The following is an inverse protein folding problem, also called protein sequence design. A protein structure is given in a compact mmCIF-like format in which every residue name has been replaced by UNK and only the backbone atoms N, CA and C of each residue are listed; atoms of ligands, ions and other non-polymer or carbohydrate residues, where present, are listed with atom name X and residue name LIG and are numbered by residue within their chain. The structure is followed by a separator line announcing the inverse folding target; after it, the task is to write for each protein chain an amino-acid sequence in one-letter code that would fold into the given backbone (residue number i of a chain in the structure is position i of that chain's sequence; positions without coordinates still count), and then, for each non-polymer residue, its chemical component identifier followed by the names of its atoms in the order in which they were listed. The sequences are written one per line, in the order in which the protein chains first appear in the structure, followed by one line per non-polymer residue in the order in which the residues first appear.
data_IF_668317127123
#
_entry.id   IF_668317127123
#
_cell.length_a   1.000
_cell.length_b   1.000
_cell.length_c   1.000
_cell.angle_alpha   90.00
_cell.angle_beta   90.00
_cell.angle_gamma   90.00
#
_symmetry.space_group_name_H-M   'P 1'
#
loop_
_entity.id
_entity.type
_entity.pdbx_description
1 polymer ?
#
# COMPACT_ATOMS: atom_id res chain seq x y z
N UNK A 1 13.34 -9.98 -16.77
CA UNK A 1 11.86 -9.64 -16.18
C UNK A 1 11.58 -9.47 -15.53
N UNK A 2 10.69 -8.27 -15.22
CA UNK A 2 9.76 -7.65 -13.95
C UNK A 2 9.04 -8.75 -13.20
N UNK A 3 9.86 -8.87 -11.92
CA UNK A 3 8.61 -10.11 -11.30
C UNK A 3 7.81 -9.38 -10.20
N UNK A 4 6.61 -9.39 -9.86
CA UNK A 4 5.94 -8.54 -8.99
C UNK A 4 4.69 -9.10 -8.51
N UNK A 5 5.03 -9.47 -7.34
CA UNK A 5 3.89 -9.84 -5.45
C UNK A 5 3.19 -8.80 -5.54
N UNK A 6 2.17 -9.42 -5.07
CA UNK A 6 0.74 -8.84 -4.56
C UNK A 6 -0.24 -7.82 -6.38
N UNK A 7 0.15 -8.51 -7.13
CA UNK A 7 -0.36 -8.06 -8.55
C UNK A 7 -1.87 -8.17 -9.05
N UNK A 8 -2.34 -8.74 -7.42
CA UNK A 8 -3.80 -8.84 -7.67
C UNK A 8 -4.73 -7.89 -6.82
N UNK A 9 -3.82 -7.15 -6.20
CA UNK A 9 -4.21 -5.87 -5.15
C UNK A 9 -4.47 -4.83 -5.81
N UNK A 10 -4.42 -3.34 -5.10
CA UNK A 10 -4.93 -2.09 -5.10
C UNK A 10 -3.44 -1.59 -6.46
N UNK A 11 -2.50 -1.54 -6.00
CA UNK A 11 -1.35 -0.75 -6.26
C UNK A 11 -1.00 -1.73 -7.43
N UNK A 12 -0.38 -3.27 -7.21
CA UNK A 12 -0.28 -3.93 -8.02
C UNK A 12 -0.68 -4.32 -9.09
N UNK A 13 -2.32 -4.57 -9.35
CA UNK A 13 -2.63 -4.64 -10.46
C UNK A 13 -2.89 -2.86 -11.17
N UNK A 14 -3.08 -1.91 -10.88
CA UNK A 14 -2.83 -0.99 -11.89
C UNK A 14 -1.02 -0.61 -12.24
N UNK A 15 -0.33 -1.16 -11.74
CA UNK A 15 1.06 -1.15 -11.81
C UNK A 15 1.73 -2.19 -13.13
N UNK A 16 1.09 -3.18 -12.54
CA UNK A 16 1.24 -4.80 -14.04
C UNK A 16 0.22 -4.17 -15.04
N UNK A 17 -0.44 -3.40 -15.13
CA UNK A 17 -1.38 -2.79 -16.62
C UNK A 17 -0.46 -1.92 -16.70
N UNK A 18 0.35 -0.93 -16.42
CA UNK A 18 0.79 0.03 -16.57
C UNK A 18 2.10 -0.38 -17.47
N UNK A 19 2.96 -1.32 -16.97
CA UNK A 19 4.18 -2.04 -16.98
C UNK A 19 3.94 -2.41 -18.65
N UNK A 20 2.53 -3.63 -18.46
CA UNK A 20 2.27 -3.89 -19.71
C UNK A 20 1.63 -3.02 -20.85
N UNK A 21 1.35 -2.14 -20.58
CA UNK A 21 1.02 -1.30 -21.55
C UNK A 21 2.05 -0.72 -22.07
N UNK A 22 3.40 -0.79 -21.72
CA UNK A 22 4.63 -0.18 -22.04
C UNK A 22 5.22 -0.83 -22.77
N UNK A 23 4.44 -2.36 -22.73
CA UNK A 23 5.97 -3.33 -23.37
C UNK A 23 6.37 -4.19 -22.56
N UNK A 24 6.47 -4.03 -20.98
CA UNK A 24 7.32 -4.95 -20.73
C UNK A 24 6.57 -5.99 -20.04
N UNK A 25 7.51 -7.45 -19.96
CA UNK A 25 7.29 -8.47 -19.68
C UNK A 25 7.30 -8.45 -18.33
N UNK A 26 6.24 -8.98 -17.53
CA UNK A 26 6.07 -9.40 -15.99
C UNK A 26 6.00 -10.74 -15.44
N UNK A 27 6.47 -11.42 -14.35
CA UNK A 27 5.92 -12.31 -13.99
C UNK A 27 5.12 -12.49 -12.69
N UNK A 28 4.06 -12.33 -12.21
CA UNK A 28 3.40 -12.51 -11.69
C UNK A 28 3.02 -13.75 -10.61
N UNK A 29 3.46 -13.07 -9.15
CA UNK A 29 3.19 -14.38 -7.87
C UNK A 29 1.88 -14.03 -7.83
N UNK A 30 1.29 -15.06 -7.41
CA UNK A 30 -0.36 -15.25 -7.52
C UNK A 30 -0.36 -16.66 -6.30
N UNK A 31 -1.63 -16.75 -5.38
CA UNK A 31 -1.32 -17.75 -4.53
C UNK A 31 -2.39 -18.55 -4.75
N UNK A 32 -2.87 -17.84 -5.83
CA UNK A 32 -4.37 -18.99 -6.26
C UNK A 32 -4.36 -18.25 -7.83
N UNK A 33 -4.82 -19.27 -8.81
CA UNK A 33 -4.89 -19.24 -10.09
C UNK A 33 -6.21 -18.23 -10.52
N UNK A 34 -7.85 -18.25 -9.63
CA UNK A 34 -8.49 -17.82 -9.98
C UNK A 34 -8.55 -16.09 -9.20
N UNK A 35 -7.79 -16.23 -8.53
CA UNK A 35 -7.67 -14.51 -8.14
C UNK A 35 -7.15 -13.88 -9.44
N UNK A 36 -6.73 -14.23 -10.71
CA UNK A 36 -6.92 -13.45 -11.54
C UNK A 36 -8.01 -12.46 -12.42
N UNK A 37 -9.14 -12.71 -11.84
CA UNK A 37 -10.03 -12.30 -12.49
C UNK A 37 -10.20 -10.64 -11.68
N UNK A 38 -9.10 -10.31 -10.21
CA UNK A 38 -9.27 -9.18 -9.65
C UNK A 38 -8.39 -8.12 -10.72
N UNK A 39 -7.40 -8.91 -11.22
CA UNK A 39 -6.22 -8.23 -12.56
C UNK A 39 -7.20 -7.98 -13.41
N UNK A 40 -7.98 -8.99 -13.89
CA UNK A 40 -8.60 -8.42 -15.34
C UNK A 40 -10.07 -7.18 -14.92
N UNK A 41 -10.26 -7.38 -14.05
CA UNK A 41 -11.09 -5.84 -13.84
C UNK A 41 -10.34 -4.44 -13.65
N UNK A 42 -9.25 -4.45 -13.20
CA UNK A 42 -8.38 -3.09 -13.59
C UNK A 42 -8.45 -3.45 -15.15
N UNK A 43 -7.87 -3.86 -15.31
CA UNK A 43 -7.71 -4.13 -17.59
C UNK A 43 -8.84 -3.48 -18.24
N UNK A 44 -9.77 -3.81 -17.33
CA UNK A 44 -11.37 -3.78 -18.00
C UNK A 44 -11.64 -2.29 -17.81
N UNK A 45 -11.31 -1.98 -16.53
CA UNK A 45 -11.21 -0.02 -16.07
C UNK A 45 -10.54 0.74 -17.06
N UNK A 46 -9.41 0.46 -17.44
CA UNK A 46 -8.58 0.80 -18.97
C UNK A 46 -9.37 0.74 -20.15
N UNK A 47 -10.19 -0.05 -20.35
CA UNK A 47 -10.91 -0.35 -21.48
C UNK A 47 -9.59 -1.07 -22.23
N UNK A 48 -9.33 -2.57 -21.54
CA UNK A 48 -7.96 -3.21 -22.12
C UNK A 48 -9.01 -4.88 -21.87
N UNK A 49 -8.46 -6.08 -22.50
CA UNK A 49 -8.59 -7.03 -21.94
C UNK A 49 -7.45 -7.79 -21.45
N UNK A 50 -7.13 -8.41 -20.27
CA UNK A 50 -6.30 -8.95 -19.82
C UNK A 50 -5.68 -9.81 -20.95
N UNK A 51 -6.74 -10.91 -21.69
CA UNK A 51 -6.12 -11.63 -22.44
C UNK A 51 -4.94 -11.05 -24.14
N UNK A 52 -5.16 -10.01 -24.44
CA UNK A 52 -4.64 -9.48 -25.20
C UNK A 52 -2.98 -9.14 -24.84
N UNK A 53 -2.18 -9.42 -23.48
CA UNK A 53 -1.40 -9.39 -22.76
C UNK A 53 -0.78 -11.06 -22.72
N UNK A 54 -1.02 -11.90 -23.13
CA UNK A 54 -0.83 -13.32 -22.76
C UNK A 54 0.33 -13.75 -22.65
N UNK A 55 1.43 -12.83 -23.89
CA UNK A 55 2.61 -12.71 -24.43
C UNK A 55 3.92 -11.94 -23.54
N UNK A 56 3.17 -10.97 -22.79
CA UNK A 56 3.97 -10.32 -21.49
C UNK A 56 3.60 -10.55 -20.29
N UNK A 57 2.68 -11.66 -20.11
CA UNK A 57 2.10 -11.82 -18.18
C UNK A 57 2.33 -13.60 -17.96
N UNK A 58 3.48 -14.00 -17.10
CA UNK A 58 3.79 -14.73 -16.45
C UNK A 58 3.25 -15.19 -15.23
N UNK A 59 2.23 -15.79 -15.26
CA UNK A 59 1.71 -16.75 -13.92
C UNK A 59 2.44 -17.62 -13.27
N UNK A 60 2.97 -17.39 -12.21
CA UNK A 60 3.48 -18.07 -11.24
C UNK A 60 3.29 -18.43 -9.57
N UNK A 61 2.79 -19.72 -9.45
CA UNK A 61 2.03 -20.00 -8.14
C UNK A 61 2.85 -20.16 -6.93
N UNK A 62 2.60 -19.21 -5.64
CA UNK A 62 3.53 -19.27 -4.51
C UNK A 62 2.95 -18.15 -3.23
N UNK A 63 3.54 -18.49 -2.47
CA UNK A 63 3.36 -17.77 -1.31
C UNK A 63 4.61 -16.75 -0.88
N UNK A 64 4.57 -15.47 -0.42
CA UNK A 64 5.59 -14.94 0.44
C UNK A 64 6.14 -15.40 1.54
N UNK A 65 5.21 -15.85 1.78
CA UNK A 65 5.62 -16.79 3.69
C UNK A 65 6.20 -18.14 3.35
N UNK A 66 6.66 -18.55 2.00
CA UNK A 66 6.98 -19.79 1.45
C UNK A 66 8.13 -19.52 0.69
N UNK A 67 9.28 -19.54 1.78
CA UNK A 67 10.87 -19.19 1.09
C UNK A 67 10.75 -19.95 -0.14
N UNK A 68 11.16 -21.48 0.04
CA UNK A 68 10.95 -21.90 -1.42
C UNK A 68 10.46 -21.65 -2.26
N UNK A 69 8.91 -21.51 -2.60
CA UNK A 69 8.01 -20.75 -3.77
C UNK A 69 8.47 -19.51 -4.02
N UNK A 70 9.41 -19.63 -3.86
CA UNK A 70 9.87 -17.53 -3.83
C UNK A 70 11.26 -17.68 -4.84
N UNK A 71 12.07 -18.74 -4.53
CA UNK A 71 13.41 -19.02 -4.84
C UNK A 71 13.01 -19.97 -6.29
N UNK A 72 12.09 -20.60 -6.04
CA UNK A 72 11.60 -20.99 -7.40
C UNK A 72 11.05 -20.14 -8.61
N UNK A 73 10.29 -19.44 -7.77
CA UNK A 73 9.87 -18.10 -9.02
C UNK A 73 10.70 -17.51 -9.20
N UNK A 74 11.64 -17.25 -8.78
CA UNK A 74 13.20 -16.05 -9.51
C UNK A 74 14.31 -16.82 -10.07
N UNK A 75 13.69 -18.08 -10.05
CA UNK A 75 15.41 -19.30 -10.40
C UNK A 75 15.86 -18.71 -11.91
N UNK A 76 14.80 -18.25 -12.59
CA UNK A 76 14.75 -17.84 -13.86
C UNK A 76 14.61 -16.58 -14.39
N UNK A 77 15.29 -15.98 -15.19
CA UNK A 77 15.18 -14.39 -16.11
C UNK A 77 14.68 -13.23 -15.54
N UNK A 78 14.67 -13.08 -13.71
CA UNK A 78 14.26 -12.10 -12.95
C UNK A 78 15.05 -11.04 -12.85
N UNK A 79 15.01 -9.94 -13.43
CA UNK A 79 15.95 -8.74 -13.54
C UNK A 79 15.87 -7.70 -11.84
N UNK A 80 14.67 -8.02 -11.93
CA UNK A 80 14.07 -6.77 -10.81
C UNK A 80 12.45 -8.01 -10.23
N UNK A 81 12.82 -6.96 -8.56
CA UNK A 81 11.33 -7.41 -7.98
C UNK A 81 10.85 -5.98 -7.65
N UNK A 82 9.51 -6.30 -7.58
CA UNK A 82 8.45 -5.45 -7.44
C UNK A 82 7.62 -6.13 -5.88
N UNK A 83 8.48 -5.50 -4.96
CA UNK A 83 7.13 -6.16 -3.71
C UNK A 83 5.90 -4.88 -3.43
N UNK A 84 4.55 -5.40 -3.92
CA UNK A 84 3.61 -5.03 -3.68
C UNK A 84 2.59 -5.96 -2.59
N UNK A 85 3.06 -7.30 -2.21
CA UNK A 85 2.45 -7.93 -1.33
C UNK A 85 2.28 -7.18 -0.25
N UNK A 86 1.00 -7.34 0.60
CA UNK A 86 1.00 -6.61 1.73
C UNK A 86 -0.55 -6.88 2.84
N UNK A 87 -0.51 -7.56 3.68
CA UNK A 87 -2.33 -7.02 4.20
C UNK A 87 -2.44 -5.88 5.10
N UNK A 88 -3.59 -4.84 4.22
CA UNK A 88 -3.40 -3.90 5.02
C UNK A 88 -4.93 -4.06 6.33
N UNK A 89 -4.32 -4.52 7.66
CA UNK A 89 -5.49 -4.00 8.52
C UNK A 89 -5.20 -3.40 9.96
N UNK A 90 -6.28 -3.08 10.51
CA UNK A 90 -5.97 -2.11 11.71
C UNK A 90 -6.86 -2.87 12.73
N UNK A 91 -7.37 -3.82 12.74
CA UNK A 91 -7.77 -5.05 13.90
C UNK A 91 -6.55 -5.46 14.43
N UNK A 92 -6.80 -5.39 15.78
CA UNK A 92 -6.21 -6.14 16.60
C UNK A 92 -5.60 -7.40 16.39
N UNK A 93 -6.95 -8.07 15.80
CA UNK A 93 -6.87 -9.65 15.94
C UNK A 93 -6.25 -10.19 14.69
N UNK A 94 -5.61 -9.33 13.48
CA UNK A 94 -4.92 -9.48 12.45
C UNK A 94 -3.14 -9.62 13.21
N UNK A 95 -2.96 -8.89 14.36
CA UNK A 95 -1.37 -8.84 14.66
C UNK A 95 -0.52 -9.91 14.13
N UNK A 96 -1.15 -11.33 14.13
CA UNK A 96 0.03 -12.11 13.60
C UNK A 96 -0.10 -12.28 12.17
N UNK A 97 -1.20 -12.26 11.67
CA UNK A 97 -0.90 -12.31 10.47
C UNK A 97 -0.15 -11.12 9.62
N UNK A 98 -0.18 -9.78 10.09
CA UNK A 98 0.54 -8.66 9.82
C UNK A 98 2.06 -8.71 9.87
N UNK A 99 2.27 -9.58 10.92
CA UNK A 99 3.40 -9.74 11.30
C UNK A 99 4.37 -10.98 10.52
N UNK A 100 3.05 -12.12 10.17
CA UNK A 100 3.61 -12.94 9.13
C UNK A 100 3.92 -12.61 7.68
N UNK A 101 2.95 -11.66 7.15
CA UNK A 101 2.69 -11.45 6.25
C UNK A 101 3.35 -10.19 5.47
N UNK A 102 3.57 -9.40 6.49
CA UNK A 102 4.39 -8.17 5.74
C UNK A 102 5.89 -8.16 6.40
N UNK A 103 6.64 -8.55 7.67
CA UNK A 103 7.08 -8.37 8.28
C UNK A 103 7.74 -10.28 7.52
N UNK A 104 7.60 -11.18 8.15
CA UNK A 104 8.62 -12.60 7.31
C UNK A 104 8.30 -12.65 6.20
N UNK A 105 7.23 -12.20 5.24
CA UNK A 105 7.46 -12.36 3.72
C UNK A 105 7.81 -11.58 3.36
N UNK A 106 8.25 -10.30 3.70
CA UNK A 106 9.06 -9.01 3.00
C UNK A 106 10.68 -10.19 3.22
N UNK A 107 10.70 -10.47 4.63
CA UNK A 107 12.17 -11.06 4.90
C UNK A 107 12.52 -12.07 4.01
N UNK A 108 11.42 -12.94 3.47
CA UNK A 108 11.64 -13.79 2.81
C UNK A 108 11.70 -13.34 1.32
N UNK A 109 11.04 -12.76 1.13
CA UNK A 109 11.32 -11.95 -0.58
C UNK A 109 12.82 -11.19 -0.81
N UNK A 110 13.08 -10.75 0.62
CA UNK A 110 14.58 -10.02 0.56
C UNK A 110 15.10 -10.82 0.28
N UNK A 111 16.02 -12.08 0.96
CA UNK A 111 16.50 -13.43 0.87
C UNK A 111 16.11 -13.90 -0.51
N UNK A 112 15.54 -13.98 -0.66
CA UNK A 112 15.18 -15.05 -2.59
C UNK A 112 15.54 -14.36 -3.72
N UNK A 113 15.58 -12.52 -3.24
CA UNK A 113 16.06 -11.53 -4.12
C UNK A 113 17.46 -11.36 -4.20
N UNK A 114 18.34 -11.44 -3.10
CA UNK A 114 19.76 -11.99 -2.83
C UNK A 114 20.34 -12.74 -3.32
N UNK A 115 19.54 -14.20 -2.93
CA UNK A 115 19.96 -15.50 -3.72
C UNK A 115 20.02 -15.34 -4.85
N UNK A 116 19.33 -14.74 -5.85
CA UNK A 116 19.17 -14.70 -7.11
C UNK A 116 19.37 -13.96 -8.05
N UNK A 117 20.71 -12.77 -6.96
CA UNK A 117 21.03 -12.01 -7.27
C UNK A 117 20.16 -10.65 -8.78
N UNK A 118 19.34 -10.16 -7.96
CA UNK A 118 17.89 -9.59 -8.80
C UNK A 118 18.85 -8.72 -8.17
N UNK A 119 18.87 -7.59 -9.69
CA UNK A 119 19.53 -5.88 -9.68
C UNK A 119 18.88 -4.80 -9.17
N UNK A 120 17.75 -4.94 -9.08
CA UNK A 120 16.61 -3.93 -8.61
C UNK A 120 15.48 -4.13 -7.63
N UNK A 121 15.33 -3.70 -6.66
CA UNK A 121 14.09 -3.91 -6.05
C UNK A 121 13.14 -2.96 -5.50
N UNK A 122 12.20 -3.09 -5.71
CA UNK A 122 11.10 -1.88 -5.35
C UNK A 122 10.20 -2.45 -3.75
N UNK A 123 10.38 -1.72 -3.23
CA UNK A 123 9.44 -2.23 -2.13
C UNK A 123 8.03 -1.19 -1.81
N UNK A 124 6.68 -1.95 -2.10
CA UNK A 124 5.59 -1.07 -1.47
C UNK A 124 5.30 -0.77 0.23
N UNK A 125 5.68 0.18 0.59
CA UNK A 125 5.66 0.39 2.26
C UNK A 125 4.20 1.17 2.48
N UNK A 126 4.36 1.96 3.28
CA UNK A 126 3.59 3.13 3.85
C UNK A 126 3.81 4.38 4.93
N UNK A 127 3.26 5.43 4.59
CA UNK A 127 3.17 6.62 5.66
C UNK A 127 3.51 5.79 6.63
N UNK A 128 2.40 4.76 7.16
CA UNK A 128 2.34 4.44 8.51
C UNK A 128 3.62 3.75 8.97
N UNK A 129 4.47 3.61 8.30
CA UNK A 129 5.50 3.14 8.61
C UNK A 129 6.77 3.98 8.79
N UNK A 130 6.94 5.36 8.83
CA UNK A 130 7.44 6.40 9.17
C UNK A 130 6.60 6.96 10.68
N UNK A 131 6.05 6.31 11.47
CA UNK A 131 5.34 6.76 12.49
C UNK A 131 4.88 8.73 12.45
N UNK A 132 4.75 9.34 13.75
CA UNK A 132 4.48 10.67 13.51
C UNK A 132 5.54 12.08 13.55
N UNK A 133 5.87 13.02 12.74
CA UNK A 133 6.52 13.63 12.39
C UNK A 133 6.61 14.95 13.38
N UNK A 134 7.82 15.51 13.35
CA UNK A 134 7.56 16.76 14.25
C UNK A 134 6.75 17.65 13.69
N UNK A 135 6.14 18.64 14.32
CA UNK A 135 5.07 19.85 14.28
C UNK A 135 3.93 19.20 12.91
N UNK A 136 3.59 17.73 13.34
CA UNK A 136 2.58 17.40 12.29
C UNK A 136 3.09 16.69 10.61
N UNK A 137 4.04 17.24 10.65
CA UNK A 137 5.18 16.87 9.04
C UNK A 137 6.18 16.08 9.21
N UNK A 138 5.62 15.00 8.08
CA UNK A 138 6.34 13.93 8.05
C UNK A 138 7.38 14.06 6.78
N UNK A 139 8.00 13.50 6.57
CA UNK A 139 9.47 13.25 5.66
C UNK A 139 10.23 12.03 6.23
N UNK A 140 10.90 11.76 4.69
CA UNK A 140 11.14 10.51 4.60
C UNK A 140 12.87 10.45 5.54
N UNK A 141 13.41 11.53 5.89
CA UNK A 141 14.61 11.67 6.50
C UNK A 141 14.30 12.23 8.08
N UNK A 142 13.01 12.34 8.40
CA UNK A 142 12.99 12.57 10.24
C UNK A 142 13.63 11.89 11.09
N UNK A 143 14.90 12.16 11.12
CA UNK A 143 16.07 11.20 12.17
C UNK A 143 15.81 11.63 13.70
N UNK A 144 14.85 11.95 13.98
CA UNK A 144 14.24 12.34 15.67
C UNK A 144 13.42 11.31 15.83
N UNK A 145 12.75 10.55 15.17
CA UNK A 145 12.05 9.13 15.86
C UNK A 145 12.54 8.25 17.51
N UNK A 146 12.67 8.41 17.75
CA UNK A 146 11.49 7.49 18.70
C UNK A 146 10.06 6.93 17.79
N UNK A 147 10.56 5.57 17.39
CA UNK A 147 9.42 4.96 16.97
C UNK A 147 8.35 4.47 17.45
N UNK A 148 7.59 5.60 17.73
CA UNK A 148 6.46 4.80 18.41
C UNK A 148 5.53 4.54 17.17
N UNK A 149 5.29 2.71 17.21
CA UNK A 149 4.16 2.73 16.42
C UNK A 149 3.03 2.99 16.19
N UNK A 150 2.10 4.15 15.88
CA UNK A 150 0.52 4.09 16.24
C UNK A 150 0.02 3.25 16.27
N UNK A 151 0.14 2.13 15.31
CA UNK A 151 -0.67 0.43 14.91
C UNK A 151 -0.05 -0.27 14.54
N UNK A 152 -0.70 -1.55 14.77
CA UNK A 152 -0.20 -2.93 14.54
C UNK A 152 0.56 -2.85 12.88
N UNK A 153 -0.53 -1.89 12.31
CA UNK A 153 -0.08 -2.52 10.88
C UNK A 153 1.32 -1.82 10.54
N UNK A 154 1.35 -0.43 11.23
CA UNK A 154 2.58 0.90 10.90
C UNK A 154 3.87 -0.14 11.57
N UNK A 155 3.71 -0.94 12.79
CA UNK A 155 4.70 -1.48 12.92
C UNK A 155 5.12 -2.75 12.09
N UNK A 156 3.92 -3.50 11.61
CA UNK A 156 4.49 -4.22 10.91
C UNK A 156 5.28 -3.96 9.28
N UNK A 157 4.71 -2.64 8.74
CA UNK A 157 5.21 -2.21 7.57
C UNK A 157 6.91 -1.61 8.04
N UNK A 158 7.27 -0.68 9.38
CA UNK A 158 8.33 -0.69 9.60
C UNK A 158 9.37 -1.89 9.68
N UNK A 159 8.86 -2.89 10.11
CA UNK A 159 9.76 -3.74 10.47
C UNK A 159 10.10 -4.09 9.28
N UNK A 160 9.42 -4.30 8.51
CA UNK A 160 9.02 -5.30 6.92
C UNK A 160 10.35 -4.03 6.17
N UNK A 161 10.84 -2.20 6.36
CA UNK A 161 11.10 -1.55 5.77
C UNK A 161 13.09 -1.92 6.18
N UNK A 162 12.83 -2.47 7.82
CA UNK A 162 14.36 -3.12 8.46
C UNK A 162 14.26 -4.20 7.23
N UNK A 163 14.01 -5.11 7.58
CA UNK A 163 14.07 -6.26 6.09
C UNK A 163 14.95 -5.67 4.64
N UNK A 164 14.29 -4.93 3.90
CA UNK A 164 14.88 -4.34 2.81
C UNK A 164 15.93 -3.06 3.61
N UNK A 165 16.45 -2.49 3.82
CA UNK A 165 17.44 -1.93 4.29
C UNK A 165 18.56 -2.98 4.86
N UNK A 166 18.19 -4.30 5.32
CA UNK A 166 19.56 -5.07 5.63
C UNK A 166 19.89 -5.88 3.80
N UNK A 167 18.85 -5.51 3.03
CA UNK A 167 19.04 -6.36 1.81
C UNK A 167 19.93 -5.30 1.02
N UNK A 168 19.60 -3.67 1.38
CA UNK A 168 20.90 -2.84 1.15
C UNK A 168 22.24 -3.07 1.58
N UNK A 169 22.07 -3.02 3.18
CA UNK A 169 23.70 -3.45 3.58
C UNK A 169 24.20 -4.57 2.95
N UNK A 170 23.43 -5.54 2.58
CA UNK A 170 23.99 -7.04 2.14
C UNK A 170 24.47 -6.88 0.78
N UNK A 171 24.22 -5.67 -0.19
CA UNK A 171 24.10 -5.21 -1.51
C UNK A 171 23.10 -5.46 -2.61
N UNK A 172 22.25 -5.62 -2.05
CA UNK A 172 21.04 -5.37 -2.88
C UNK A 172 20.79 -3.62 -3.54
N UNK A 173 20.14 -3.62 -4.56
CA UNK A 173 20.19 -2.02 -4.51
C UNK A 173 18.57 -2.24 -4.61
N UNK A 174 17.88 -1.32 -3.22
CA UNK A 174 16.45 -1.36 -3.28
C UNK A 174 16.05 0.50 -3.61
N UNK A 175 14.72 0.49 -3.60
CA UNK A 175 14.07 2.09 -3.39
C UNK A 175 12.60 1.35 -2.87
N UNK A 176 12.16 2.16 -1.53
CA UNK A 176 11.70 1.90 -1.02
C UNK A 176 9.67 3.17 -0.91
N UNK A 177 8.97 3.13 -1.25
CA UNK A 177 8.17 4.09 -1.46
C UNK A 177 6.70 3.77 -0.41
N UNK A 178 6.73 5.02 0.22
CA UNK A 178 5.64 5.18 1.42
C UNK A 178 4.41 6.03 0.52
N UNK A 179 3.59 5.22 0.23
CA UNK A 179 2.27 5.97 -0.05
C UNK A 179 1.32 6.53 0.76
N UNK A 180 0.87 7.86 0.92
CA UNK A 180 -0.31 8.23 1.67
C UNK A 180 -1.57 7.56 1.58
N UNK A 181 -3.28 7.54 1.64
CA UNK A 181 -4.03 6.84 1.66
C UNK A 181 -4.13 7.20 -0.28
N UNK A 182 -3.80 5.83 -0.76
CA UNK A 182 -4.10 5.04 -2.21
C UNK A 182 -5.55 5.00 -2.21
N UNK A 183 -5.87 6.52 -3.20
CA UNK A 183 -7.04 6.37 -4.00
C UNK A 183 -6.91 5.75 -5.62
N UNK A 184 -8.08 5.13 -5.62
CA UNK A 184 -8.29 4.81 -7.27
C UNK A 184 -9.06 3.25 -7.02
N UNK A 185 -9.42 3.12 -8.35
CA UNK A 185 -10.42 2.07 -8.66
C UNK A 185 -10.43 0.83 -8.44
N UNK A 186 -10.75 0.29 -7.77
CA UNK A 186 -10.54 -1.32 -6.91
C UNK A 186 -11.87 -1.72 -6.05
N UNK A 187 -11.83 -2.56 -5.60
CA UNK A 187 -12.26 -3.54 -4.64
C UNK A 187 -12.99 -2.81 -3.45
N UNK A 188 -14.37 -2.17 -3.72
CA UNK A 188 -15.17 -1.26 -2.82
C UNK A 188 -15.07 -1.96 -1.33
N UNK A 189 -14.72 -3.51 -1.76
CA UNK A 189 -15.12 -3.73 0.05
C UNK A 189 -14.21 -4.26 1.04
N UNK A 190 -12.98 -3.60 -0.17
CA UNK A 190 -11.03 -3.62 0.92
C UNK A 190 -10.69 -2.19 0.74
N UNK A 191 -9.36 -2.13 2.00
CA UNK A 191 -8.54 -0.74 1.83
C UNK A 191 -9.47 -0.04 1.91
N UNK A 192 -8.49 1.17 1.04
CA UNK A 192 -8.80 2.62 1.30
C UNK A 192 -10.63 2.53 -0.03
N UNK A 193 -10.56 1.88 -0.97
CA UNK A 193 -11.99 1.92 -1.72
C UNK A 193 -13.26 2.23 -1.06
N UNK A 194 -13.16 1.56 0.20
CA UNK A 194 -14.17 1.50 1.28
C UNK A 194 -14.62 2.77 1.66
N UNK A 195 -13.85 3.88 1.67
CA UNK A 195 -14.04 5.31 1.86
C UNK A 195 -15.11 5.70 1.19
N UNK A 196 -14.70 5.35 -0.01
CA UNK A 196 -15.92 5.66 -1.33
C UNK A 196 -16.98 4.54 -1.20
N UNK A 197 -17.24 3.64 -1.17
CA UNK A 197 -18.55 2.66 -0.32
C UNK A 197 -19.01 3.45 0.52
N UNK A 198 -18.68 3.59 1.66
CA UNK A 198 -19.10 4.52 2.94
C UNK A 198 -20.09 5.99 2.40
N UNK A 199 -19.40 6.49 1.16
CA UNK A 199 -20.25 7.98 1.20
C UNK A 199 -21.06 7.47 0.12
N UNK A 200 -20.72 6.48 -0.61
CA UNK A 200 -21.82 6.20 -1.98
C UNK A 200 -23.42 6.17 -1.08
N UNK A 201 -22.99 5.20 0.32
CA UNK A 201 -23.94 4.89 1.00
C UNK A 201 -24.59 5.75 2.25
N UNK A 202 -24.17 6.64 1.95
CA UNK A 202 -25.02 7.93 2.69
C UNK A 202 -24.24 8.00 4.05
N UNK A 203 -22.65 7.72 4.12
CA UNK A 203 -21.80 8.45 5.51
C UNK A 203 -22.19 9.85 5.99
N UNK A 204 -23.13 9.81 7.16
CA UNK A 204 -23.64 11.17 7.10
C UNK A 204 -22.51 11.93 8.15
N UNK A 205 -21.73 11.54 8.81
CA UNK A 205 -20.48 11.95 9.44
C UNK A 205 -19.06 12.16 8.83
N UNK A 206 -18.35 12.91 9.65
CA UNK A 206 -17.13 13.09 8.93
C UNK A 206 -15.99 13.47 10.04
N UNK A 207 -15.24 13.13 10.01
CA UNK A 207 -14.23 13.76 11.31
C UNK A 207 -12.74 14.87 10.61
N UNK A 208 -12.49 15.81 11.29
CA UNK A 208 -11.75 16.75 11.43
C UNK A 208 -10.47 16.74 10.78
N UNK A 209 -9.60 15.53 10.94
CA UNK A 209 -8.09 14.91 10.65
C UNK A 209 -7.96 15.75 9.62
N UNK A 210 -6.55 15.39 9.00
CA UNK A 210 -5.85 16.06 7.81
C UNK A 210 -4.88 14.52 7.18
N UNK A 211 -4.96 14.19 6.68
CA UNK A 211 -4.00 13.35 5.74
C UNK A 211 -3.93 13.49 4.10
N UNK A 212 -2.39 12.18 3.99
CA UNK A 212 -2.30 12.86 2.60
C UNK A 212 -3.41 11.55 1.68
N UNK A 213 -3.15 11.87 0.37
CA UNK A 213 -3.84 11.54 -0.77
C UNK A 213 -3.12 11.25 -1.28
N UNK A 214 -3.14 10.14 -2.16
CA UNK A 214 -2.32 9.53 -3.43
C UNK A 214 -3.13 8.62 -4.49
N UNK A 215 -3.36 9.14 -6.38
CA UNK A 215 -3.72 8.18 -6.98
C UNK A 215 -3.26 6.88 -6.82
N UNK A 216 -3.78 5.67 -7.16
CA UNK A 216 -3.18 4.50 -7.45
C UNK A 216 -2.54 4.79 -8.69
N UNK A 217 -2.58 5.34 -9.80
CA UNK A 217 -2.14 5.19 -11.35
C UNK A 217 -0.91 6.21 -11.16
N UNK A 218 -0.61 7.21 -10.20
CA UNK A 218 0.41 7.82 -10.02
C UNK A 218 1.21 7.20 -8.84
N UNK A 219 1.04 6.44 -7.96
CA UNK A 219 2.00 5.61 -7.85
C UNK A 219 2.09 4.26 -8.19
N UNK A 220 1.25 3.82 -9.26
CA UNK A 220 1.88 2.64 -10.23
C UNK A 220 3.37 3.87 -10.97
N UNK A 221 2.91 4.70 -11.39
CA UNK A 221 3.89 5.65 -12.65
C UNK A 221 5.17 5.70 -11.92
N UNK A 222 5.29 6.14 -10.70
CA UNK A 222 6.33 6.59 -9.58
C UNK A 222 7.29 5.61 -9.43
N UNK A 223 6.38 4.18 -9.28
CA UNK A 223 7.38 2.84 -8.78
C UNK A 223 7.57 2.48 -10.63
N UNK A 224 7.26 2.73 -11.36
CA UNK A 224 7.93 2.29 -13.03
C UNK A 224 8.88 3.38 -13.51
N UNK A 225 8.66 4.21 -12.95
CA UNK A 225 10.12 5.94 -13.21
C UNK A 225 11.08 5.18 -11.99
N UNK A 226 11.02 4.85 -11.43
CA UNK A 226 12.04 4.66 -10.31
C UNK A 226 12.64 3.36 -10.16
N UNK A 227 11.93 2.48 -10.60
CA UNK A 227 12.45 0.85 -11.60
C UNK A 227 13.33 1.49 -12.90
N UNK A 228 13.29 2.19 -13.57
CA UNK A 228 13.80 2.14 -14.81
C UNK A 228 14.62 3.29 -14.67
N UNK A 229 14.85 3.70 -13.51
CA UNK A 229 16.19 5.09 -13.12
C UNK A 229 17.53 4.35 -12.19
N UNK A 230 18.51 4.82 -12.59
CA UNK A 230 19.24 4.98 -11.72
C UNK A 230 19.75 5.11 -10.09
N UNK A 231 18.38 5.55 -9.60
CA UNK A 231 18.06 5.89 -8.32
C UNK A 231 17.82 4.70 -7.18
N UNK A 232 18.87 3.89 -6.56
CA UNK A 232 19.25 3.39 -5.63
C UNK A 232 19.34 3.61 -3.97
N UNK A 233 18.84 2.81 -3.12
CA UNK A 233 18.97 2.80 -1.78
C UNK A 233 18.24 4.45 -1.02
N UNK A 234 17.07 4.70 -1.68
CA UNK A 234 16.39 5.81 -1.11
C UNK A 234 15.30 5.40 -0.87
N UNK A 235 14.06 6.48 -0.11
CA UNK A 235 12.62 6.33 0.74
C UNK A 235 12.36 7.12 -0.29
N UNK A 236 10.96 7.39 -0.29
CA UNK A 236 10.06 8.45 -0.99
C UNK A 236 8.39 8.12 -0.45
N UNK A 237 8.21 9.20 -0.26
CA UNK A 237 6.77 9.91 0.57
C UNK A 237 6.11 10.13 -1.11
N UNK A 238 4.99 9.28 -1.53
CA UNK A 238 3.97 9.37 -2.40
C UNK A 238 2.82 10.03 -1.95
N UNK A 239 3.11 11.46 -2.41
CA UNK A 239 1.49 11.79 -1.92
C UNK A 239 0.78 13.37 -3.09
N UNK A 240 0.01 12.98 -3.56
CA UNK A 240 -1.02 14.31 -4.60
C UNK A 240 -0.73 15.17 -3.70
N UNK A 241 -1.80 15.32 -2.40
CA UNK A 241 -2.52 16.12 -1.47
C UNK A 241 -2.67 15.89 -0.33
N UNK A 242 -2.61 17.16 0.57
CA UNK A 242 -3.38 17.21 2.10
C UNK A 242 -4.29 17.45 2.05
N UNK A 243 -5.25 16.86 2.61
CA UNK A 243 -6.94 16.96 2.60
C UNK A 243 -6.85 16.91 4.05
N UNK A 244 -8.19 17.30 4.67
CA UNK A 244 -8.92 17.09 5.93
C UNK A 244 -10.41 16.13 5.14
N UNK A 245 -10.80 15.64 6.24
CA UNK A 245 -11.89 14.55 5.76
C UNK A 245 -12.80 14.75 5.18
N UNK A 246 -13.26 16.18 5.85
CA UNK A 246 -14.41 16.35 5.65
C UNK A 246 -14.19 16.95 4.11
N UNK A 247 -13.29 17.58 3.26
CA UNK A 247 -12.92 17.96 1.94
C UNK A 247 -12.76 16.86 1.21
N UNK A 248 -11.92 15.92 1.66
CA UNK A 248 -12.10 14.51 0.72
C UNK A 248 -13.22 13.79 0.40
N UNK A 249 -14.42 13.68 1.60
CA UNK A 249 -15.65 13.24 1.81
C UNK A 249 -16.34 14.11 0.61
N UNK A 250 -16.34 15.23 0.95
CA UNK A 250 -17.82 15.81 0.40
C UNK A 250 -16.61 15.95 -1.55
N UNK A 251 -15.60 15.83 -1.73
CA UNK A 251 -15.03 15.74 -3.17
C UNK A 251 -15.72 14.63 -3.54
N UNK A 252 -15.70 13.25 -2.46
CA UNK A 252 -16.18 11.81 -3.19
C UNK A 252 -17.78 11.94 -3.50
N UNK A 253 -18.65 12.50 -2.38
CA UNK A 253 -20.26 12.92 -2.57
C UNK A 253 -20.20 13.29 -3.68
N UNK A 254 -20.01 14.51 -4.33
CA UNK A 254 -20.23 15.32 -5.51
C UNK A 254 -19.82 14.53 -6.84
N UNK A 255 -18.45 14.06 -6.87
CA UNK A 255 -18.58 13.25 -7.88
C UNK A 255 -18.91 12.18 -7.67
N UNK A 256 -19.82 11.05 -6.59
CA UNK A 256 -20.55 9.84 -6.96
C UNK A 256 -21.98 10.75 -7.09
N UNK A 257 -22.57 12.25 -7.05
CA UNK A 257 -24.02 12.38 -7.04
C UNK A 257 -24.93 11.76 -5.77
N UNK A 258 -24.21 11.60 -4.92
CA UNK A 258 -24.76 11.70 -3.49
C UNK A 258 -24.74 12.78 -2.40
N UNK A 259 -25.40 12.79 -1.62
CA UNK A 259 -25.40 13.60 -0.23
C UNK A 259 -24.16 13.76 0.17
N UNK A 260 -23.53 15.15 0.98
CA UNK A 260 -22.22 15.55 1.20
C UNK A 260 -22.73 14.66 2.92
N UNK A 261 -21.64 14.30 3.94
CA UNK A 261 -21.61 14.28 4.93
C UNK A 261 -21.97 15.47 5.83
N UNK A 262 -22.57 15.58 6.93
CA UNK A 262 -23.21 16.77 7.34
C UNK A 262 -22.99 17.00 8.56
N UNK A 263 -22.46 16.14 9.83
CA UNK A 263 -22.68 16.54 11.08
C UNK A 263 -21.11 16.13 11.39
N UNK A 264 -20.34 16.61 12.04
CA UNK A 264 -19.27 16.46 12.59
C UNK A 264 -19.26 15.53 13.96
N UNK A 265 -17.89 14.66 13.92
CA UNK A 265 -17.99 13.68 14.72
C UNK A 265 -17.59 14.24 15.57
N UNK A 266 -17.63 13.62 16.84
CA UNK A 266 -16.58 14.19 18.23
C UNK A 266 -15.95 13.44 18.38
N UNK A 267 -14.70 13.43 19.31
CA UNK A 267 -13.72 12.46 19.57
C UNK A 267 -14.03 11.27 20.61
N UNK A 268 -14.93 11.61 21.24
CA UNK A 268 -15.78 10.62 22.18
C UNK A 268 -16.36 9.60 21.57
N UNK A 269 -17.36 9.77 20.09
CA UNK A 269 -17.75 9.06 19.45
C UNK A 269 -17.56 8.35 18.96
N UNK A 270 -16.00 7.94 18.75
CA UNK A 270 -15.25 7.38 17.84
C UNK A 270 -14.75 6.36 18.88
N UNK A 271 -14.11 7.08 19.84
CA UNK A 271 -13.65 6.16 21.37
C UNK A 271 -14.81 5.39 21.67
N UNK A 272 -16.13 5.65 21.55
CA UNK A 272 -17.29 4.84 21.86
C UNK A 272 -17.52 3.64 21.20
N UNK A 273 -17.64 4.00 19.93
CA UNK A 273 -17.68 2.73 18.75
C UNK A 273 -17.04 2.51 18.39
N UNK A 274 -15.56 2.24 19.08
CA UNK A 274 -13.90 1.39 18.55
C UNK A 274 -14.62 0.61 20.20
N UNK A 275 -14.65 0.84 21.27
CA UNK A 275 -15.39 0.08 22.31
C UNK A 275 -16.36 -1.04 22.26
N UNK A 276 -16.95 -0.60 21.48
CA UNK A 276 -18.81 -1.17 21.17
C UNK A 276 -18.14 -2.05 20.11
N UNK A 277 -17.30 -1.63 19.16
CA UNK A 277 -16.79 -2.93 17.99
C UNK A 277 -15.74 -3.77 18.17
N UNK A 278 -14.94 -2.77 19.38
CA UNK A 278 -14.04 -3.75 20.24
C UNK A 278 -14.66 -4.97 20.89
N UNK A 279 -15.52 -5.37 21.49
CA UNK A 279 -16.21 -5.75 22.63
C UNK A 279 -16.66 -7.18 21.93
N UNK A 280 -17.67 -6.65 20.68
CA UNK A 280 -18.17 -7.69 19.78
C UNK A 280 -16.86 -8.54 18.81
N UNK A 281 -16.10 -7.89 18.47
CA UNK A 281 -14.50 -8.29 18.02
C UNK A 281 -14.59 -9.37 18.80
N UNK A 282 -14.21 -9.05 20.05
CA UNK A 282 -13.58 -10.49 21.20
C UNK A 282 -14.45 -11.30 21.10
N UNK A 283 -16.18 -11.36 20.85
CA UNK A 283 -17.28 -12.35 21.39
C UNK A 283 -17.02 -13.17 19.83
N UNK A 284 -17.30 -12.49 18.70
CA UNK A 284 -17.68 -12.97 17.83
C UNK A 284 -16.74 -13.38 17.07
N UNK A 285 -15.44 -13.14 17.15
CA UNK A 285 -14.21 -13.10 16.07
C UNK A 285 -14.32 -12.22 14.78
N UNK A 286 -15.43 -11.21 15.08
CA UNK A 286 -15.53 -10.51 13.83
C UNK A 286 -14.35 -9.17 13.76
N UNK A 287 -13.84 -9.17 12.61
CA UNK A 287 -12.23 -8.15 12.50
C UNK A 287 -12.93 -6.39 12.19
N UNK A 288 -13.12 -5.76 13.61
CA UNK A 288 -13.56 -4.74 13.44
C UNK A 288 -11.91 -3.47 12.90
N UNK A 289 -12.40 -2.61 11.48
CA UNK A 289 -11.23 -1.81 11.17
C UNK A 289 -11.34 -0.46 12.25
N UNK A 290 -12.59 -0.45 13.22
CA UNK A 290 -12.48 0.63 14.35
C UNK A 290 -12.39 0.21 15.48
N UNK A 291 -10.68 0.85 15.58
CA UNK A 291 -10.26 0.39 17.07
C UNK A 291 -9.72 2.34 17.57
N UNK A 292 -9.12 2.08 18.65
CA UNK A 292 -8.56 2.95 19.42
C UNK A 292 -7.52 3.86 18.59
N UNK A 293 -6.53 3.04 18.00
CA UNK A 293 -5.51 3.61 16.59
C UNK A 293 -6.00 4.59 15.58
N UNK A 294 -7.12 3.64 15.09
CA UNK A 294 -8.04 4.51 13.95
C UNK A 294 -8.86 5.37 14.43
N UNK A 295 -9.56 5.69 15.56
CA UNK A 295 -10.17 6.78 16.03
C UNK A 295 -9.22 8.09 16.61
N UNK A 296 -8.16 7.67 17.00
CA UNK A 296 -7.16 8.84 16.71
C UNK A 296 -6.87 9.13 15.79
N UNK A 297 -6.38 8.61 14.58
CA UNK A 297 -5.87 9.16 13.40
C UNK A 297 -6.76 9.63 12.56
N UNK A 298 -8.53 9.57 12.35
CA UNK A 298 -9.44 10.33 12.51
C UNK A 298 -9.38 11.88 12.73
N UNK A 299 -8.87 12.20 13.44
CA UNK A 299 -8.85 13.68 14.37
C UNK A 299 -7.34 14.26 14.01
N UNK A 300 -5.98 13.28 14.26
CA UNK A 300 -5.16 13.70 13.93
C UNK A 300 -4.76 14.59 12.60
N UNK A 301 -4.12 15.62 12.43
CA UNK A 301 -3.38 16.67 11.14
C UNK A 301 -2.36 16.27 10.98
N UNK A 302 -2.00 15.50 9.97
CA UNK A 302 -0.89 14.81 9.43
C UNK A 302 -0.59 15.49 8.95
N UNK A 303 0.72 16.12 8.15
CA UNK A 303 0.79 16.67 6.40
C UNK A 303 2.18 15.75 5.80
N UNK A 304 2.03 15.16 4.89
CA UNK A 304 3.27 14.65 3.97
C UNK A 304 3.99 15.34 2.90
N UNK A 305 5.11 15.74 3.28
CA UNK A 305 6.06 16.54 1.90
C UNK A 305 6.29 14.94 0.98
N UNK A 306 5.74 15.86 -0.18
CA UNK A 306 6.56 14.55 -1.28
C UNK A 306 7.68 15.74 -1.83
N UNK A 307 8.24 16.35 -1.72
CA UNK A 307 9.06 17.48 -2.55
C UNK A 307 10.43 16.43 -3.05
N UNK A 308 10.74 15.36 -2.26
CA UNK A 308 11.77 14.87 -2.38
C UNK A 308 11.17 14.09 -3.58
N UNK A 309 10.73 12.65 -3.95
CA UNK A 309 10.18 12.16 -5.21
C UNK A 309 10.35 12.94 -6.73
N UNK A 310 9.38 14.55 -6.63
CA UNK A 310 9.04 15.30 -7.28
C UNK A 310 9.96 15.71 -7.84
N UNK A 311 11.41 16.14 -7.08
CA UNK A 311 12.57 16.53 -7.59
C UNK A 311 13.68 15.28 -7.98
N UNK A 312 13.68 14.34 -7.97
CA UNK A 312 14.32 13.45 -7.87
C UNK A 312 13.46 13.09 -9.41
N UNK A 313 12.60 13.13 -9.93
CA UNK A 313 11.90 12.23 -10.91
C UNK A 313 11.87 13.21 -11.96
N UNK A 314 11.94 14.87 -11.64
CA UNK A 314 11.82 15.68 -12.50
C UNK A 314 13.57 15.99 -13.27
N UNK A 315 14.94 15.37 -12.44
CA UNK A 315 15.94 15.94 -13.04
C UNK A 315 16.82 14.65 -13.70
N UNK A 316 15.90 13.30 -13.45
CA UNK A 316 16.44 12.38 -14.82
C UNK A 316 15.08 11.90 -15.47
#
# INVERSE_FOLDING_TARGET
MIFITGATGLVGSHLTYHLVSQGQKVKLLVRKKHRINRLARTFEYYGADLNNYDNQIQLVEGDITDIFSLETALETDVDSVIHCAGLVSFSPLDKRNLLNINHHGTENMVNAALETGVKKFIYVSSIAALGDGSDNKVKEDNQEFEFNPVSVYGNSKHLAELEVWRGVEEGMEAVIVNPTVIIGPGQWDQGSPRLFKSVWKGLPFFTTGTTGFVDVRDVAKAMSDLLFSDISNQQFILNNENLNYRQFFNMVADNLSVRRPRFAAQPWMMYFLAAITGFFSKLTGHRSQINKDTASSAFSKTFYDNSKIEQTLKTN
#
